data_IF_185590139469
#
_entry.id   IF_185590139469
#
_cell.length_a   1.000
_cell.length_b   1.000
_cell.length_c   1.000
_cell.angle_alpha   90.00
_cell.angle_beta   90.00
_cell.angle_gamma   90.00
#
_symmetry.space_group_name_H-M   'P 1'
#
loop_
_entity.id
_entity.type
_entity.pdbx_description
1 polymer ?
#
# COMPACT_ATOMS: atom_id res chain seq x y z
N UNK A 1 0.95 -15.69 -43.64
CA UNK A 1 1.18 -15.16 -42.90
C UNK A 1 0.22 -14.74 -41.91
N UNK A 2 -0.05 -14.78 -40.35
CA UNK A 2 -0.70 -14.14 -39.23
C UNK A 2 -0.36 -12.87 -39.23
N UNK A 3 -1.84 -12.16 -39.10
CA UNK A 3 -2.15 -10.80 -38.87
C UNK A 3 -1.89 -10.45 -37.25
N UNK A 4 -0.88 -9.80 -36.85
CA UNK A 4 -0.46 -9.33 -35.80
C UNK A 4 -1.66 -7.95 -35.47
N UNK A 5 -2.95 -8.14 -34.55
CA UNK A 5 -3.52 -7.32 -34.29
C UNK A 5 -2.54 -6.40 -32.90
N UNK A 6 -2.88 -5.24 -33.53
CA UNK A 6 -2.04 -4.17 -32.49
C UNK A 6 -3.14 -4.32 -31.01
N UNK A 7 -2.93 -4.32 -30.20
CA UNK A 7 -3.58 -3.73 -28.82
C UNK A 7 -3.38 -2.78 -28.49
N UNK A 8 -4.07 -1.33 -28.75
CA UNK A 8 -4.23 -0.31 -28.12
C UNK A 8 -4.01 -0.11 -26.74
N UNK A 9 -3.00 0.52 -26.27
CA UNK A 9 -2.48 0.62 -24.94
C UNK A 9 -3.90 1.67 -24.32
N UNK A 10 -4.42 0.80 -23.85
CA UNK A 10 -6.08 1.74 -22.99
C UNK A 10 -5.44 2.74 -21.93
N UNK A 11 -5.74 3.81 -22.42
CA UNK A 11 -5.11 4.90 -21.03
C UNK A 11 -6.69 4.76 -20.03
N UNK A 12 -5.92 3.94 -19.20
CA UNK A 12 -6.75 2.92 -17.91
C UNK A 12 -6.60 4.66 -16.95
N UNK A 13 -7.65 5.52 -16.73
CA UNK A 13 -7.91 6.50 -15.89
C UNK A 13 -8.91 5.82 -15.04
N UNK A 14 -8.28 4.71 -14.27
CA UNK A 14 -8.77 4.09 -13.29
C UNK A 14 -8.77 4.74 -11.74
N UNK A 15 -9.83 4.31 -11.14
CA UNK A 15 -10.12 4.81 -9.93
C UNK A 15 -9.67 3.31 -8.77
N UNK A 16 -9.17 3.58 -7.79
CA UNK A 16 -8.83 2.58 -6.65
C UNK A 16 -9.29 2.86 -5.32
N UNK A 17 -10.28 2.16 -4.99
CA UNK A 17 -11.12 2.37 -3.89
C UNK A 17 -10.80 1.42 -2.69
N UNK A 18 -10.91 1.39 -1.70
CA UNK A 18 -10.78 0.50 -0.53
C UNK A 18 -10.64 1.31 0.99
N UNK A 19 -10.44 0.74 2.13
CA UNK A 19 -10.26 0.65 3.19
C UNK A 19 -8.61 1.10 3.67
N UNK A 20 -8.71 2.09 4.32
CA UNK A 20 -7.40 2.78 5.16
C UNK A 20 -7.39 3.21 6.07
N UNK A 21 -6.22 3.29 6.60
CA UNK A 21 -5.76 3.64 7.62
C UNK A 21 -4.82 4.70 7.94
N UNK A 22 -4.83 5.64 8.36
CA UNK A 22 -3.35 6.74 9.38
C UNK A 22 -2.50 5.63 9.91
N UNK A 23 -1.21 6.09 9.88
CA UNK A 23 -0.27 5.38 10.51
C UNK A 23 -0.06 6.67 11.91
N UNK A 24 -0.06 7.96 12.06
CA UNK A 24 0.00 8.64 13.15
C UNK A 24 -1.17 8.49 14.26
N UNK A 25 -2.30 9.07 13.69
CA UNK A 25 -3.84 8.98 14.75
C UNK A 25 -4.71 8.05 14.68
N UNK A 26 -4.62 7.19 13.46
CA UNK A 26 -5.30 5.51 13.67
C UNK A 26 -6.60 5.98 13.00
N UNK A 27 -7.11 6.79 12.71
CA UNK A 27 -8.30 7.48 11.98
C UNK A 27 -8.23 6.06 10.78
N UNK A 28 -9.24 5.47 10.62
CA UNK A 28 -9.73 4.20 9.55
C UNK A 28 -11.10 5.13 8.73
N UNK A 29 -10.84 4.99 7.33
CA UNK A 29 -12.02 5.24 6.11
C UNK A 29 -11.79 4.86 4.97
N UNK A 30 -12.21 4.90 4.17
CA UNK A 30 -12.54 4.49 2.51
C UNK A 30 -11.98 5.11 1.91
N UNK A 31 -10.43 5.09 1.29
CA UNK A 31 -9.80 6.10 0.70
C UNK A 31 -10.42 5.50 -1.18
N UNK A 32 -10.46 6.86 -2.32
CA UNK A 32 -10.95 6.79 -3.43
C UNK A 32 -9.92 7.14 -3.83
N UNK A 33 -9.04 7.06 -4.62
CA UNK A 33 -7.89 7.75 -5.66
C UNK A 33 -7.79 7.52 -7.31
N UNK A 34 -7.87 8.72 -7.78
CA UNK A 34 -7.68 8.65 -8.70
C UNK A 34 -5.94 7.76 -9.56
N UNK A 35 -5.70 7.16 -10.41
CA UNK A 35 -4.72 6.10 -11.24
C UNK A 35 -4.57 4.77 -10.95
N UNK A 36 -3.79 4.10 -11.55
CA UNK A 36 -4.04 2.48 -11.78
C UNK A 36 -2.71 2.35 -10.44
N UNK A 37 -2.87 0.75 -10.38
CA UNK A 37 -2.08 0.37 -8.70
C UNK A 37 -0.46 -0.02 -9.45
N UNK A 38 -0.35 0.40 -10.82
CA UNK A 38 0.48 0.08 -12.05
C UNK A 38 1.78 0.37 -12.01
N UNK A 39 1.73 1.79 -11.83
CA UNK A 39 2.90 2.64 -11.73
C UNK A 39 3.74 3.09 -10.34
N UNK A 40 2.73 2.85 -9.21
CA UNK A 40 3.50 3.37 -7.96
C UNK A 40 2.40 2.93 -6.82
N UNK A 41 2.79 2.85 -5.44
CA UNK A 41 2.39 2.32 -4.63
C UNK A 41 1.36 3.67 -3.87
N UNK A 42 0.09 3.61 -4.23
CA UNK A 42 -0.61 5.22 -3.95
C UNK A 42 0.10 5.21 -1.84
N UNK A 43 1.34 4.90 -1.84
CA UNK A 43 1.68 5.11 -0.41
C UNK A 43 1.88 6.10 0.28
N UNK A 44 0.95 7.31 0.01
CA UNK A 44 0.40 8.79 0.68
C UNK A 44 -0.34 9.29 0.99
N UNK A 45 -1.95 8.48 1.01
CA UNK A 45 -3.54 8.88 1.68
C UNK A 45 -3.23 10.02 2.53
N UNK A 46 -3.44 11.09 2.33
CA UNK A 46 -4.12 12.55 3.10
C UNK A 46 -5.41 12.17 3.81
N UNK A 47 -4.70 12.23 5.55
CA UNK A 47 -6.26 11.53 6.73
C UNK A 47 -6.71 12.52 7.05
N UNK A 48 -8.24 12.18 6.56
CA UNK A 48 -8.88 13.11 6.89
C UNK A 48 -9.21 14.23 8.26
N UNK A 49 -8.65 13.26 9.24
CA UNK A 49 -8.37 13.70 10.72
C UNK A 49 -7.62 14.27 10.92
N UNK A 50 -6.31 13.95 10.10
CA UNK A 50 -5.00 14.83 11.01
C UNK A 50 -4.34 16.04 10.05
N UNK A 51 -5.04 15.85 8.34
CA UNK A 51 -4.31 16.27 7.55
C UNK A 51 -2.72 16.20 6.91
N UNK A 52 -2.53 14.96 7.68
CA UNK A 52 -1.09 14.15 7.66
C UNK A 52 -1.09 13.29 6.25
N UNK A 53 -0.30 13.27 5.27
CA UNK A 53 -0.10 11.76 4.10
C UNK A 53 0.54 10.71 4.45
N UNK A 54 -0.05 10.11 5.48
CA UNK A 54 0.08 9.02 6.18
C UNK A 54 -0.26 7.70 6.22
N UNK A 55 -1.94 8.15 5.45
CA UNK A 55 -2.41 7.00 5.03
C UNK A 55 -2.00 5.71 3.90
N UNK A 56 -2.49 4.79 4.34
CA UNK A 56 -1.98 3.12 3.75
C UNK A 56 -3.53 2.51 3.72
N UNK A 57 -3.58 1.69 2.28
CA UNK A 57 -4.70 0.92 2.38
C UNK A 57 -4.25 -0.27 2.89
N UNK A 58 -5.50 -0.50 3.46
CA UNK A 58 -5.57 -2.10 4.93
C UNK A 58 -5.56 -2.66 3.84
N UNK A 59 -5.31 -3.65 3.07
CA UNK A 59 -5.07 -4.78 2.06
C UNK A 59 -6.45 -5.42 2.69
N UNK A 60 -7.11 -5.96 1.07
CA UNK A 60 -8.47 -6.87 1.10
C UNK A 60 -8.14 -8.15 1.36
N UNK A 61 -6.72 -8.29 1.82
CA UNK A 61 -6.42 -9.88 1.99
C UNK A 61 -5.12 -10.16 3.07
N UNK A 62 -5.94 -10.43 4.31
CA UNK A 62 -4.86 -10.34 5.33
C UNK A 62 -4.58 -12.37 6.00
N UNK A 63 -3.78 -12.25 6.26
CA UNK A 63 -3.59 -13.88 7.15
C UNK A 63 -4.41 -14.00 8.02
N UNK A 64 -5.09 -15.37 8.36
CA UNK A 64 -5.67 -15.78 9.73
C UNK A 64 -6.10 -15.25 11.10
N UNK A 65 -6.73 -14.72 11.62
CA UNK A 65 -7.29 -13.95 12.63
C UNK A 65 -5.99 -14.31 13.78
N UNK A 66 -5.58 -15.25 13.91
CA UNK A 66 -4.55 -16.08 14.88
C UNK A 66 -3.31 -15.89 14.37
N UNK A 67 -2.90 -15.46 13.44
CA UNK A 67 -1.90 -15.35 12.45
C UNK A 67 -0.85 -13.70 13.39
N UNK A 68 0.41 -14.25 13.50
CA UNK A 68 1.08 -13.18 14.15
C UNK A 68 1.42 -12.37 12.87
N UNK A 69 1.26 -11.61 12.60
CA UNK A 69 1.48 -10.40 11.90
C UNK A 69 2.75 -9.10 12.75
N UNK A 70 3.96 -9.23 11.43
CA UNK A 70 4.97 -8.51 12.13
C UNK A 70 4.49 -7.04 11.87
N UNK A 71 4.88 -6.03 12.77
CA UNK A 71 4.33 -4.93 12.43
C UNK A 71 5.98 -3.84 12.70
N UNK A 72 5.75 -3.05 12.46
CA UNK A 72 7.00 -1.99 12.44
C UNK A 72 6.29 -1.55 13.11
N UNK A 73 7.16 -0.44 14.13
CA UNK A 73 6.97 0.32 15.67
C UNK A 73 6.18 1.54 14.70
N UNK A 74 6.62 1.84 13.34
CA UNK A 74 5.15 3.03 12.61
C UNK A 74 4.00 2.30 12.22
N UNK A 75 3.72 1.33 12.85
CA UNK A 75 2.60 0.47 12.70
C UNK A 75 2.34 0.23 11.02
N UNK A 76 3.03 -0.11 10.13
CA UNK A 76 3.15 -0.01 8.87
C UNK A 76 3.44 -1.83 8.63
N UNK A 77 2.57 -2.34 7.91
CA UNK A 77 2.34 -3.65 7.97
C UNK A 77 3.16 -4.36 6.13
N UNK A 78 3.20 -2.98 5.84
CA UNK A 78 3.78 -2.97 4.26
C UNK A 78 5.67 -2.92 3.95
N UNK A 79 5.88 -3.85 3.50
CA UNK A 79 7.54 -4.20 3.47
C UNK A 79 8.31 -3.94 2.25
N UNK A 80 8.98 -3.32 1.38
CA UNK A 80 10.21 -3.76 0.45
C UNK A 80 11.06 -4.39 1.14
N UNK A 81 10.94 -5.70 0.26
CA UNK A 81 12.57 -6.51 -0.05
C UNK A 81 13.52 -6.15 -0.79
N UNK A 82 14.46 -5.79 -0.10
CA UNK A 82 15.60 -5.61 -0.32
C UNK A 82 16.78 -5.76 -0.11
N UNK A 83 18.11 -6.01 -0.96
CA UNK A 83 19.26 -6.56 -0.54
C UNK A 83 19.53 -6.88 0.54
N UNK A 84 19.60 -5.44 1.78
CA UNK A 84 20.10 -5.74 3.00
C UNK A 84 18.76 -5.99 3.72
N UNK A 85 17.88 -6.28 3.46
CA UNK A 85 16.79 -6.80 4.20
C UNK A 85 15.77 -6.14 4.07
N UNK A 86 14.27 -6.56 4.83
CA UNK A 86 13.25 -5.80 4.40
C UNK A 86 12.89 -4.26 4.70
N UNK A 87 12.43 -3.51 4.39
CA UNK A 87 12.31 -1.77 4.47
C UNK A 87 11.38 -1.40 4.78
N UNK A 88 10.68 -0.88 5.40
CA UNK A 88 9.26 -0.44 6.01
C UNK A 88 9.01 0.57 5.11
N UNK A 89 7.73 0.59 4.08
CA UNK A 89 7.19 1.42 3.54
C UNK A 89 6.58 2.38 4.16
N UNK A 90 6.17 2.61 5.35
CA UNK A 90 5.39 3.60 6.17
C UNK A 90 6.70 4.62 6.90
N UNK A 91 8.00 3.83 7.01
CA UNK A 91 8.67 4.88 7.36
C UNK A 91 10.26 4.88 7.24
N UNK A 92 10.28 4.21 6.05
CA UNK A 92 11.74 4.25 5.66
C UNK A 92 12.72 3.07 6.41
N UNK A 93 12.34 2.70 7.81
CA UNK A 93 13.29 2.12 8.33
C UNK A 93 13.46 0.64 8.15
N UNK A 94 14.49 -0.02 8.03
CA UNK A 94 15.05 -1.58 7.21
C UNK A 94 14.42 -2.94 9.02
N UNK A 95 14.26 -3.19 8.88
CA UNK A 95 13.31 -4.52 9.75
C UNK A 95 14.30 -5.83 9.63
N UNK A 96 14.38 -6.34 10.75
CA UNK A 96 14.99 -7.60 10.73
C UNK A 96 14.47 -8.42 11.30
N UNK A 97 13.42 -9.93 10.81
CA UNK A 97 12.43 -10.59 11.72
C UNK A 97 13.45 -11.79 12.18
N UNK A 98 14.00 -11.27 13.24
CA UNK A 98 14.54 -11.99 14.05
C UNK A 98 13.46 -12.76 15.13
N UNK A 99 13.33 -14.55 15.04
CA UNK A 99 12.26 -14.84 16.00
C UNK A 99 12.72 -15.09 17.22
#
# INVERSE_FOLDING_TARGET
MADVLPFPKQETTGYVSGAAKCLACKHEWVAVVEGVLGEGYPGALECPSCGLRRGQYIWPFQGPPDEEVWTCNCRGTVFMITRPGTRCVGCGRHQTFNG
#
